data_IF_421593701507
#
_entry.id   IF_421593701507
#
_cell.length_a   1.000
_cell.length_b   1.000
_cell.length_c   1.000
_cell.angle_alpha   90.00
_cell.angle_beta   90.00
_cell.angle_gamma   90.00
#
_symmetry.space_group_name_H-M   'P 1'
#
loop_
_entity.id
_entity.type
_entity.pdbx_description
1 polymer ?
#
# COMPACT_ATOMS: atom_id res chain seq x y z
N UNK A 1 -18.44 22.32 -1.42
CA UNK A 1 -18.08 23.37 -2.60
C UNK A 1 -18.15 24.85 -2.42
N UNK A 2 -18.75 25.21 -1.05
CA UNK A 2 -18.43 26.44 -0.74
C UNK A 2 -17.35 26.94 0.07
N UNK A 3 -15.85 26.18 0.75
CA UNK A 3 -15.09 26.70 1.19
C UNK A 3 -14.00 27.09 0.25
N UNK A 4 -14.20 26.99 -0.83
CA UNK A 4 -13.13 27.18 -1.93
C UNK A 4 -13.30 28.46 -2.34
N UNK A 5 -14.76 29.18 -2.93
CA UNK A 5 -14.94 30.37 -3.14
C UNK A 5 -14.67 31.26 -2.38
N UNK A 6 -14.90 30.91 -0.41
CA UNK A 6 -14.38 31.75 0.34
C UNK A 6 -12.89 32.10 0.08
N UNK A 7 -12.29 30.92 0.21
CA UNK A 7 -10.64 31.37 -0.13
C UNK A 7 -10.23 32.43 -1.39
N UNK A 8 -10.74 31.83 -2.39
CA UNK A 8 -10.91 32.83 -3.85
C UNK A 8 -11.25 34.32 -3.69
N UNK A 9 -12.69 34.29 -2.70
CA UNK A 9 -12.94 35.75 -2.41
C UNK A 9 -12.16 36.53 -1.78
N UNK A 10 -11.65 35.56 -0.61
CA UNK A 10 -10.81 36.54 0.39
C UNK A 10 -9.01 37.03 -0.35
N UNK A 11 -8.72 35.94 -0.73
CA UNK A 11 -7.46 36.25 -1.81
C UNK A 11 -7.73 37.50 -2.73
N UNK A 12 -8.85 37.77 -3.93
CA UNK A 12 -9.56 38.67 -4.41
C UNK A 12 -9.26 40.36 -3.60
N UNK A 13 -9.92 39.81 -2.55
CA UNK A 13 -9.61 41.18 -1.46
C UNK A 13 -8.19 41.70 -1.31
N UNK A 14 -7.61 40.76 -1.01
CA UNK A 14 -6.14 41.09 -0.29
C UNK A 14 -5.28 41.62 -2.09
N UNK A 15 -5.30 40.96 -3.04
CA UNK A 15 -5.32 41.80 -4.14
C UNK A 15 -5.30 43.39 -4.06
N UNK A 16 -6.66 43.53 -4.25
CA UNK A 16 -6.80 44.80 -4.43
C UNK A 16 -6.43 45.76 -3.39
N UNK A 17 -6.08 45.19 -2.30
CA UNK A 17 -5.89 46.40 -1.53
C UNK A 17 -4.17 46.23 -1.14
N UNK A 18 -3.18 45.52 -1.73
CA UNK A 18 -2.21 45.37 -2.46
C UNK A 18 -2.07 46.72 -3.48
N UNK A 19 -2.95 46.02 -4.70
CA UNK A 19 -2.78 46.97 -5.97
C UNK A 19 -2.82 48.21 -5.22
N UNK A 20 -3.69 48.98 -4.71
CA UNK A 20 -4.44 50.08 -3.97
C UNK A 20 -2.63 50.81 -2.90
N UNK A 21 -2.43 49.93 -2.53
CA UNK A 21 -1.02 50.32 -1.54
C UNK A 21 0.10 50.84 -2.39
N UNK A 22 0.60 49.82 -3.49
CA UNK A 22 0.95 49.41 -4.56
C UNK A 22 1.20 51.05 -5.60
N UNK A 23 0.15 51.70 -5.29
CA UNK A 23 -0.46 53.09 -6.22
C UNK A 23 0.03 54.39 -5.11
N UNK A 24 0.26 53.88 -4.17
CA UNK A 24 0.74 55.40 -2.95
C UNK A 24 1.98 55.42 -2.81
N UNK A 25 2.79 53.99 -2.54
CA UNK A 25 3.98 53.84 -1.84
C UNK A 25 5.51 54.20 -2.58
N UNK A 26 5.96 54.54 -1.90
CA UNK A 26 7.55 55.01 -2.49
C UNK A 26 8.00 53.59 -2.95
N UNK A 27 9.01 53.40 -3.95
CA UNK A 27 9.69 52.37 -4.86
C UNK A 27 9.64 50.90 -4.01
N UNK A 28 10.37 51.30 -3.10
CA UNK A 28 10.88 50.57 -1.98
C UNK A 28 10.29 49.84 -1.32
N UNK A 29 8.95 50.54 -0.57
CA UNK A 29 7.85 49.70 -0.29
C UNK A 29 6.93 49.42 -1.08
N UNK A 30 6.76 49.30 -2.37
CA UNK A 30 6.27 48.38 -3.31
C UNK A 30 6.73 47.01 -3.50
N UNK A 31 8.36 46.92 -3.26
CA UNK A 31 9.21 45.77 -3.33
C UNK A 31 8.44 44.91 -2.39
N UNK A 32 8.77 45.14 -1.26
CA UNK A 32 8.27 45.06 -0.15
C UNK A 32 7.35 43.92 0.19
N UNK A 33 6.01 44.84 -0.46
CA UNK A 33 4.85 44.32 -0.22
C UNK A 33 4.26 43.60 -1.32
N UNK A 34 4.93 42.92 -2.37
CA UNK A 34 4.69 41.73 -3.71
C UNK A 34 5.77 41.23 -3.35
N UNK A 35 6.89 40.98 -2.62
CA UNK A 35 7.41 40.03 -1.72
C UNK A 35 6.90 39.37 -0.68
N UNK A 36 6.57 39.72 0.00
CA UNK A 36 5.25 39.36 0.79
C UNK A 36 4.08 38.57 0.37
N UNK A 37 3.73 38.85 -0.63
CA UNK A 37 2.55 38.38 -1.64
C UNK A 37 3.08 36.95 -2.04
N UNK A 38 4.11 37.06 -2.49
CA UNK A 38 4.93 35.67 -3.38
C UNK A 38 4.89 34.98 -2.20
N UNK A 39 5.20 35.23 -0.67
CA UNK A 39 5.88 34.43 0.37
C UNK A 39 4.31 33.88 0.42
N UNK A 40 3.45 34.71 0.80
CA UNK A 40 2.27 34.41 0.93
C UNK A 40 1.63 33.10 0.15
N UNK A 41 1.59 33.62 -0.60
CA UNK A 41 1.14 32.27 -2.05
C UNK A 41 2.12 31.08 -1.87
N UNK A 42 3.31 31.23 -1.32
CA UNK A 42 3.94 30.32 -1.37
C UNK A 42 4.02 28.97 -0.23
N UNK A 43 4.10 30.23 0.83
CA UNK A 43 3.43 29.37 2.26
C UNK A 43 1.85 28.54 2.19
N UNK A 44 1.03 29.46 1.37
CA UNK A 44 -0.07 28.77 1.53
C UNK A 44 -0.49 27.12 0.39
N UNK A 45 0.64 27.23 -0.59
CA UNK A 45 0.61 26.37 -2.01
C UNK A 45 1.34 25.46 -0.41
N UNK A 46 2.46 25.55 -0.17
CA UNK A 46 3.15 24.48 1.28
C UNK A 46 1.98 23.96 2.01
N UNK A 47 0.99 24.69 2.95
CA UNK A 47 -0.15 24.59 3.79
C UNK A 47 -0.70 23.64 2.86
N UNK A 48 -1.33 23.87 1.25
CA UNK A 48 -2.26 23.10 0.74
C UNK A 48 -1.81 21.33 0.37
N UNK A 49 -0.23 21.45 0.25
CA UNK A 49 0.73 20.22 -0.18
C UNK A 49 0.72 19.38 0.78
N UNK A 50 0.97 20.67 2.39
CA UNK A 50 0.75 19.77 3.39
C UNK A 50 -0.47 18.65 3.97
N UNK A 51 -1.55 19.62 4.11
CA UNK A 51 -2.53 18.91 5.13
C UNK A 51 -3.63 18.17 4.53
N UNK A 52 -3.88 17.76 3.59
CA UNK A 52 -4.19 16.45 2.64
C UNK A 52 -3.85 15.23 3.32
N UNK A 53 -4.63 14.46 3.92
CA UNK A 53 -4.34 13.19 4.70
C UNK A 53 -3.13 12.45 3.49
N UNK A 54 -3.12 12.38 2.58
CA UNK A 54 -2.02 11.76 1.36
C UNK A 54 -0.86 12.03 1.74
N UNK A 55 -0.22 12.78 2.51
CA UNK A 55 1.07 13.57 2.74
C UNK A 55 1.73 13.36 4.21
N UNK A 56 0.60 13.13 4.88
CA UNK A 56 1.78 12.53 6.58
C UNK A 56 2.36 11.49 6.09
N UNK A 57 1.82 10.32 5.31
CA UNK A 57 2.80 9.06 4.77
C UNK A 57 3.90 9.43 3.99
N UNK A 58 3.53 10.31 3.05
CA UNK A 58 4.77 10.65 2.46
C UNK A 58 6.23 11.68 3.48
N UNK A 59 5.72 12.68 4.30
CA UNK A 59 6.85 13.01 4.86
C UNK A 59 7.11 12.15 6.10
N UNK A 60 6.43 10.87 6.84
CA UNK A 60 6.56 9.89 7.31
C UNK A 60 7.66 9.03 6.35
N UNK A 61 7.64 8.84 5.23
CA UNK A 61 8.18 7.70 4.24
C UNK A 61 9.49 8.58 4.35
N UNK A 62 9.83 9.76 3.58
CA UNK A 62 10.67 11.12 3.38
C UNK A 62 11.71 10.86 4.67
N UNK A 63 11.21 10.92 5.97
CA UNK A 63 11.92 11.11 7.42
C UNK A 63 12.41 9.94 7.13
N UNK A 64 11.88 8.92 7.04
CA UNK A 64 12.13 7.23 7.38
C UNK A 64 13.53 7.24 6.37
N UNK A 65 13.49 7.10 4.98
CA UNK A 65 14.45 7.11 3.92
C UNK A 65 15.70 8.13 4.67
N UNK A 66 15.46 9.13 5.17
CA UNK A 66 16.43 9.72 5.53
C UNK A 66 17.51 9.41 6.90
N UNK A 67 16.54 8.58 7.82
CA UNK A 67 16.83 8.00 8.91
C UNK A 67 17.58 6.34 8.42
N UNK A 68 16.98 5.91 7.75
CA UNK A 68 17.54 4.36 7.39
C UNK A 68 18.84 4.34 6.48
N UNK A 69 18.95 5.74 5.19
CA UNK A 69 20.43 5.88 4.80
C UNK A 69 21.70 5.16 6.20
N UNK A 70 22.86 4.98 5.46
CA UNK A 70 23.85 4.34 6.13
C UNK A 70 24.49 5.65 6.42
N UNK A 71 24.34 6.31 7.44
CA UNK A 71 25.30 7.11 8.20
C UNK A 71 25.40 6.73 9.65
N UNK A 72 25.70 6.03 10.14
CA UNK A 72 26.28 5.28 11.49
C UNK A 72 26.63 6.44 12.62
N UNK A 73 26.40 7.53 12.66
CA UNK A 73 26.64 9.10 13.25
C UNK A 73 25.41 9.56 13.71
N UNK A 74 24.61 9.41 12.59
CA UNK A 74 23.14 10.12 12.54
C UNK A 74 21.96 9.54 14.01
N UNK A 75 22.56 8.37 14.29
CA UNK A 75 21.14 7.42 14.94
C UNK A 75 21.41 7.97 16.55
N UNK A 76 22.57 8.30 17.00
CA UNK A 76 23.02 8.73 18.14
C UNK A 76 22.68 10.16 18.65
N UNK A 77 22.38 11.13 17.75
CA UNK A 77 21.84 12.65 17.90
C UNK A 77 20.20 11.92 18.17
N UNK A 78 19.62 11.44 17.31
CA UNK A 78 18.29 11.46 17.22
C UNK A 78 17.36 10.82 18.31
N UNK A 79 17.94 10.04 19.13
CA UNK A 79 17.52 8.67 20.34
C UNK A 79 17.36 9.62 21.33
N UNK A 80 18.76 10.69 21.90
CA UNK A 80 18.76 11.63 22.40
C UNK A 80 17.72 12.86 23.32
N UNK A 81 17.01 13.08 21.70
CA UNK A 81 16.18 14.14 21.65
C UNK A 81 14.66 13.75 21.10
N UNK A 82 14.66 12.84 20.18
CA UNK A 82 13.14 12.17 19.56
C UNK A 82 12.69 11.00 20.63
N UNK A 83 11.47 10.61 21.17
CA UNK A 83 11.49 9.65 21.55
C UNK A 83 10.75 8.67 20.16
N UNK A 84 11.33 8.56 19.30
CA UNK A 84 10.96 7.65 17.78
C UNK A 84 11.45 6.75 18.44
N UNK A 85 11.04 5.36 18.55
CA UNK A 85 11.37 4.21 18.50
C UNK A 85 11.96 3.27 17.60
N UNK A 86 13.04 3.42 17.68
CA UNK A 86 14.07 2.89 16.56
C UNK A 86 13.31 1.27 16.59
N UNK A 87 12.74 0.70 15.61
CA UNK A 87 12.28 -0.79 15.24
C UNK A 87 13.47 -1.28 15.01
N UNK A 88 14.37 -2.16 16.08
CA UNK A 88 15.46 -3.13 15.59
C UNK A 88 15.19 -4.06 14.60
N UNK A 89 15.26 -4.60 13.52
CA UNK A 89 15.07 -5.95 12.82
C UNK A 89 16.09 -6.78 13.54
N UNK A 90 15.08 -7.72 13.53
CA UNK A 90 15.69 -9.32 14.57
C UNK A 90 16.68 -10.01 14.18
N UNK A 91 17.08 -11.23 13.90
CA UNK A 91 17.81 -12.01 13.00
C UNK A 91 17.15 -12.85 13.28
N UNK A 92 15.72 -13.07 13.88
CA UNK A 92 14.51 -14.20 13.57
C UNK A 92 13.24 -13.46 14.27
N UNK A 93 12.32 -14.27 13.06
CA UNK A 93 11.08 -14.15 13.59
C UNK A 93 9.67 -15.01 13.35
N UNK A 94 9.55 -15.51 14.54
CA UNK A 94 7.82 -16.16 13.66
C UNK A 94 6.89 -15.88 14.77
N UNK A 95 5.89 -14.97 14.16
CA UNK A 95 4.59 -14.80 15.06
C UNK A 95 3.81 -15.77 14.96
N UNK A 96 2.55 -15.32 15.57
CA UNK A 96 1.67 -16.48 15.85
C UNK A 96 0.09 -16.18 15.74
N UNK A 97 0.47 -15.94 14.05
CA UNK A 97 -1.40 -15.50 13.80
C UNK A 97 -2.13 -16.62 13.29
N UNK A 98 -3.42 -16.25 13.15
CA UNK A 98 -4.23 -17.37 12.62
C UNK A 98 -4.42 -18.01 11.57
N UNK A 99 -4.43 -18.82 11.40
CA UNK A 99 -4.29 -19.14 9.83
C UNK A 99 -5.62 -20.01 9.28
N UNK A 100 -6.16 -19.21 8.05
CA UNK A 100 -7.27 -19.66 7.61
C UNK A 100 -7.02 -20.12 6.33
N UNK A 101 -8.22 -21.51 5.58
CA UNK A 101 -8.32 -22.20 4.38
C UNK A 101 -8.86 -21.59 3.50
N UNK A 102 -8.67 -20.58 2.29
CA UNK A 102 -9.62 -20.19 0.99
C UNK A 102 -10.73 -21.45 1.03
N UNK A 103 -10.28 -22.59 1.09
CA UNK A 103 -11.13 -23.71 0.34
C UNK A 103 -12.18 -24.18 1.11
N UNK A 104 -13.08 -25.04 0.67
CA UNK A 104 -13.83 -25.37 -0.51
C UNK A 104 -14.49 -23.81 -0.96
N UNK A 105 -15.03 -22.67 0.07
CA UNK A 105 -15.58 -21.80 -0.21
C UNK A 105 -15.31 -20.65 -1.51
N UNK A 106 -14.10 -20.50 -1.35
CA UNK A 106 -13.45 -18.91 -1.83
C UNK A 106 -12.43 -19.73 -3.07
N UNK A 107 -12.58 -20.67 -4.11
CA UNK A 107 -11.45 -21.27 -4.95
C UNK A 107 -10.25 -20.23 -5.42
N UNK A 108 -10.55 -18.76 -5.57
CA UNK A 108 -9.94 -17.61 -5.92
C UNK A 108 -9.98 -16.59 -4.89
N UNK A 109 -9.76 -16.95 -3.71
CA UNK A 109 -10.10 -16.28 -2.44
C UNK A 109 -8.71 -16.07 -1.29
N UNK A 110 -7.42 -16.30 -1.89
CA UNK A 110 -6.36 -16.03 -1.45
C UNK A 110 -5.73 -14.93 -0.42
N UNK A 111 -6.54 -13.24 -1.50
CA UNK A 111 -6.22 -12.34 -0.63
C UNK A 111 -7.05 -11.85 0.26
N UNK A 112 -8.29 -12.19 0.10
CA UNK A 112 -9.78 -11.94 1.19
C UNK A 112 -8.89 -12.76 2.57
N UNK A 113 -8.68 -14.03 1.93
CA UNK A 113 -8.11 -14.85 3.20
C UNK A 113 -6.93 -14.98 3.86
N UNK A 114 -6.38 -13.95 3.37
CA UNK A 114 -5.08 -14.02 4.05
C UNK A 114 -5.15 -12.50 4.35
N UNK A 115 -6.20 -11.58 4.39
CA UNK A 115 -6.58 -10.29 4.78
C UNK A 115 -7.87 -11.28 5.82
N UNK A 116 -8.04 -11.71 6.06
CA UNK A 116 -9.05 -12.46 7.47
C UNK A 116 -7.59 -12.48 8.62
N UNK A 117 -6.83 -13.37 7.35
CA UNK A 117 -5.68 -13.76 8.97
C UNK A 117 -4.99 -12.17 9.50
N UNK A 118 -4.63 -11.55 8.64
CA UNK A 118 -4.12 -9.83 8.92
C UNK A 118 -5.19 -9.58 10.52
N UNK A 119 -6.56 -9.65 10.05
CA UNK A 119 -6.92 -8.26 10.56
C UNK A 119 -7.27 -9.34 11.64
N UNK A 120 -7.13 -10.51 11.83
CA UNK A 120 -7.46 -11.89 12.86
C UNK A 120 -6.42 -11.42 13.98
N UNK A 121 -5.24 -10.79 13.47
CA UNK A 121 -4.24 -10.96 14.09
C UNK A 121 -3.86 -9.03 14.83
N UNK A 122 -4.61 -8.44 14.19
CA UNK A 122 -5.29 -7.14 14.67
C UNK A 122 -6.10 -7.16 15.83
N UNK A 123 -6.87 -8.30 16.12
CA UNK A 123 -7.82 -8.43 17.08
C UNK A 123 -9.05 -8.30 16.50
N UNK A 124 -9.04 -8.65 15.40
CA UNK A 124 -10.71 -7.93 14.60
C UNK A 124 -11.06 -9.17 14.05
N UNK A 125 -12.30 -9.61 14.52
CA UNK A 125 -13.14 -10.62 13.73
C UNK A 125 -13.66 -10.58 12.71
N UNK A 126 -13.27 -11.03 11.72
CA UNK A 126 -13.66 -10.96 10.43
C UNK A 126 -13.57 -12.66 9.61
N UNK A 127 -14.77 -12.69 9.07
CA UNK A 127 -14.53 -14.37 8.59
C UNK A 127 -14.28 -13.73 6.44
N UNK A 128 -13.15 -14.62 6.30
CA UNK A 128 -13.19 -14.41 4.52
C UNK A 128 -14.56 -14.41 3.98
N UNK A 129 -15.44 -15.02 4.25
CA UNK A 129 -16.80 -14.99 2.77
C UNK A 129 -17.80 -13.55 3.29
N UNK A 130 -17.39 -12.55 4.35
CA UNK A 130 -17.56 -11.87 4.69
C UNK A 130 -16.73 -10.73 3.79
N UNK A 131 -15.52 -10.53 3.90
CA UNK A 131 -14.43 -9.64 2.74
C UNK A 131 -14.68 -10.34 1.71
N UNK A 132 -15.21 -11.28 1.16
CA UNK A 132 -15.15 -11.74 -0.06
C UNK A 132 -15.95 -11.19 -1.12
N UNK A 133 -17.26 -10.89 -0.09
CA UNK A 133 -18.74 -10.00 -0.29
C UNK A 133 -18.34 -8.57 -0.61
N UNK A 134 -17.53 -7.86 -0.07
CA UNK A 134 -17.16 -6.34 0.65
C UNK A 134 -16.08 -5.94 -0.48
N UNK A 135 -15.38 -6.51 -0.62
CA UNK A 135 -14.11 -6.15 -1.54
C UNK A 135 -15.21 -5.87 -2.74
N UNK A 136 -14.21 -4.89 -3.07
CA UNK A 136 -14.42 -3.86 -4.24
C UNK A 136 -14.23 -5.02 -5.63
N UNK A 137 -15.05 -4.91 -6.49
CA UNK A 137 -14.90 -5.96 -8.15
C UNK A 137 -14.72 -5.09 -9.40
N UNK A 138 -14.04 -5.23 -10.04
CA UNK A 138 -13.79 -5.00 -11.23
C UNK A 138 -14.86 -5.75 -12.16
N UNK A 139 -16.08 -5.24 -12.97
CA UNK A 139 -16.96 -5.50 -13.58
C UNK A 139 -16.97 -5.76 -14.73
N UNK A 140 -15.60 -5.69 -15.49
CA UNK A 140 -15.06 -5.32 -16.62
C UNK A 140 -15.19 -6.85 -17.56
N UNK A 141 -15.84 -7.30 -18.69
CA UNK A 141 -16.57 -8.29 -19.11
C UNK A 141 -15.07 -9.13 -19.57
N UNK A 142 -15.08 -10.07 -19.17
CA UNK A 142 -14.12 -11.44 -19.81
C UNK A 142 -14.07 -11.33 -21.44
N UNK A 143 -13.58 -11.31 -22.19
CA UNK A 143 -13.47 -11.48 -23.81
C UNK A 143 -12.46 -12.07 -24.54
N UNK A 144 -12.27 -12.50 -25.16
CA UNK A 144 -11.56 -13.13 -26.25
C UNK A 144 -11.78 -12.51 -27.76
N UNK A 145 -10.49 -11.63 -28.18
CA UNK A 145 -11.14 -10.71 -29.46
C UNK A 145 -9.96 -11.20 -30.39
N UNK A 146 -9.70 -11.40 -31.51
CA UNK A 146 -8.29 -11.49 -32.57
C UNK A 146 -7.30 -12.43 -31.48
N UNK A 147 -7.18 -13.02 -30.75
CA UNK A 147 -6.59 -14.02 -30.03
C UNK A 147 -6.05 -13.15 -28.52
N UNK A 148 -6.63 -11.87 -28.46
CA UNK A 148 -5.86 -10.81 -27.29
C UNK A 148 -6.99 -11.51 -25.85
N UNK A 149 -6.55 -11.39 -24.92
CA UNK A 149 -7.63 -11.51 -23.68
C UNK A 149 -7.86 -9.89 -23.51
N UNK A 150 -9.22 -9.48 -23.01
CA UNK A 150 -9.61 -8.24 -22.36
C UNK A 150 -10.52 -8.69 -20.93
N UNK A 151 -10.07 -8.18 -20.35
CA UNK A 151 -10.49 -8.14 -18.79
C UNK A 151 -10.59 -7.23 -17.67
N UNK A 152 -11.04 -7.74 -16.48
CA UNK A 152 -10.57 -6.10 -15.38
C UNK A 152 -8.87 -6.39 -14.98
N UNK A 153 -8.73 -5.30 -14.63
CA UNK A 153 -7.41 -4.93 -13.85
C UNK A 153 -7.85 -5.00 -12.70
N UNK A 154 -7.27 -6.13 -11.81
CA UNK A 154 -7.27 -6.30 -10.34
C UNK A 154 -6.29 -5.07 -9.42
N UNK A 155 -6.04 -3.99 -9.91
CA UNK A 155 -5.54 -2.70 -9.27
C UNK A 155 -7.26 -1.44 -8.79
N UNK A 156 -7.94 -2.01 -9.98
CA UNK A 156 -9.31 -1.60 -9.66
C UNK A 156 -9.81 -2.33 -8.52
N UNK A 157 -10.08 -3.19 -8.64
CA UNK A 157 -10.95 -4.44 -8.21
C UNK A 157 -10.58 -5.85 -8.43
N UNK A 158 -11.50 -6.93 -7.16
CA UNK A 158 -11.31 -8.31 -7.88
C UNK A 158 -12.07 -8.65 -9.39
N UNK A 159 -11.17 -9.22 -9.79
CA UNK A 159 -11.08 -9.48 -11.47
C UNK A 159 -11.85 -11.14 -11.76
N UNK A 160 -13.35 -11.29 -11.60
CA UNK A 160 -13.75 -12.20 -12.34
C UNK A 160 -14.33 -12.99 -11.09
N UNK A 161 -14.34 -14.36 -11.08
CA UNK A 161 -15.34 -15.56 -10.55
C UNK A 161 -14.70 -15.71 -9.61
N UNK A 162 -14.67 -15.38 -8.00
CA UNK A 162 -13.98 -15.91 -6.74
C UNK A 162 -14.57 -16.82 -6.19
N UNK A 163 -15.52 -17.53 -6.69
CA UNK A 163 -16.19 -18.58 -6.06
C UNK A 163 -16.47 -20.26 -6.77
N UNK A 164 -15.64 -19.60 -8.47
CA UNK A 164 -15.87 -21.12 -8.94
C UNK A 164 -14.37 -20.95 -10.24
N UNK A 165 -13.92 -21.71 -10.39
CA UNK A 165 -12.76 -21.82 -11.13
C UNK A 165 -13.13 -22.39 -12.66
N UNK A 166 -14.42 -22.49 -12.94
CA UNK A 166 -14.89 -22.91 -14.31
C UNK A 166 -15.55 -21.89 -14.74
N UNK A 167 -15.36 -20.24 -14.06
CA UNK A 167 -15.55 -19.07 -14.63
C UNK A 167 -14.65 -18.09 -14.55
N UNK A 168 -13.86 -17.46 -15.50
CA UNK A 168 -12.93 -16.75 -16.00
C UNK A 168 -12.65 -15.81 -14.55
N UNK A 169 -11.47 -15.50 -13.91
CA UNK A 169 -10.80 -15.37 -13.18
C UNK A 169 -9.36 -14.91 -12.46
N UNK A 170 -9.38 -14.10 -12.33
CA UNK A 170 -7.98 -13.86 -11.55
C UNK A 170 -7.99 -14.13 -9.97
N UNK A 171 -7.68 -12.62 -9.92
CA UNK A 171 -8.07 -11.66 -8.31
C UNK A 171 -7.92 -10.76 -7.73
N UNK A 172 -7.14 -9.83 -6.78
CA UNK A 172 -6.77 -8.86 -6.59
C UNK A 172 -5.61 -8.03 -6.02
N UNK A 173 -5.51 -6.65 -6.68
CA UNK A 173 -4.34 -6.36 -6.13
C UNK A 173 -4.04 -5.46 -4.84
N UNK A 174 -3.14 -5.04 -4.02
CA UNK A 174 -3.00 -4.52 -2.67
C UNK A 174 -4.02 -3.13 -2.93
N UNK A 175 -4.04 -2.35 -3.60
CA UNK A 175 -5.01 -0.83 -3.21
C UNK A 175 -6.42 -1.16 -2.92
N UNK A 176 -7.32 -2.20 -3.65
CA UNK A 176 -8.76 -2.20 -2.99
C UNK A 176 -8.50 -3.50 -1.82
N UNK A 177 -7.58 -4.37 -1.33
CA UNK A 177 -7.10 -4.89 -0.47
C UNK A 177 -7.38 -3.99 0.93
N UNK A 178 -6.08 -2.89 0.81
CA UNK A 178 -6.02 -1.87 1.46
C UNK A 178 -6.73 -1.26 1.97
N UNK A 179 -7.88 -0.40 0.59
CA UNK A 179 -9.05 0.27 1.06
C UNK A 179 -10.10 -0.91 1.74
N UNK A 180 -10.41 -2.29 1.68
CA UNK A 180 -11.15 -3.08 2.20
C UNK A 180 -10.56 -2.88 3.83
N UNK A 181 -9.49 -3.22 3.82
CA UNK A 181 -8.41 -3.19 5.07
C UNK A 181 -9.14 -1.94 6.09
N UNK A 182 -8.87 -0.89 5.30
CA UNK A 182 -8.71 0.55 6.18
C UNK A 182 -10.54 0.83 6.61
N UNK A 183 -11.35 -0.07 6.04
CA UNK A 183 -13.20 -0.20 6.79
C UNK A 183 -13.21 -0.89 8.21
N UNK A 184 -12.09 -1.64 8.56
CA UNK A 184 -11.94 -2.63 9.47
C UNK A 184 -10.86 -1.88 10.69
N UNK A 185 -9.93 -1.15 10.53
CA UNK A 185 -8.99 -0.71 11.23
C UNK A 185 -8.84 0.78 10.52
N UNK A 186 -9.61 1.31 10.78
CA UNK A 186 -9.51 3.04 10.27
C UNK A 186 -8.14 3.93 10.66
N UNK A 187 -7.22 4.38 10.12
CA UNK A 187 -6.75 5.12 10.08
C UNK A 187 -5.20 4.50 10.52
N UNK A 188 -5.42 3.09 9.94
CA UNK A 188 -4.07 1.59 10.71
C UNK A 188 -3.39 0.77 9.40
N UNK A 189 -4.15 1.52 8.78
CA UNK A 189 -3.77 0.03 7.71
C UNK A 189 -2.27 1.49 6.85
N UNK A 190 -1.51 0.22 6.34
CA UNK A 190 0.13 0.67 5.69
C UNK A 190 0.10 -0.05 4.80
N UNK A 191 0.34 0.88 3.54
CA UNK A 191 0.68 0.19 1.94
C UNK A 191 1.83 0.28 1.71
N UNK A 192 2.07 -0.75 2.09
CA UNK A 192 4.05 -0.89 1.42
C UNK A 192 4.18 -1.58 0.35
N UNK A 193 3.21 -1.25 -0.45
CA UNK A 193 3.67 -1.78 -1.50
C UNK A 193 4.45 -1.05 -2.62
N UNK A 194 5.33 -1.72 -3.35
CA UNK A 194 6.78 -0.92 -3.87
C UNK A 194 7.86 -0.39 -3.31
N UNK A 195 8.01 -0.52 -2.14
CA UNK A 195 8.76 -0.70 -0.79
C UNK A 195 9.89 -1.89 -1.17
N UNK A 196 10.63 -1.62 0.02
CA UNK A 196 11.86 -2.44 -0.38
C UNK A 196 11.82 -3.97 0.74
N UNK A 197 12.03 -4.91 0.31
CA UNK A 197 11.13 -6.16 1.63
C UNK A 197 12.24 -6.17 3.24
N UNK A 198 13.18 -5.30 3.18
CA UNK A 198 13.65 -4.96 4.85
C UNK A 198 12.50 -3.94 5.03
N UNK A 199 11.60 -3.48 4.34
CA UNK A 199 10.43 -2.72 4.99
C UNK A 199 9.39 -3.73 5.74
N UNK A 200 9.33 -5.01 5.32
CA UNK A 200 8.74 -5.87 5.41
C UNK A 200 9.24 -6.75 7.41
N UNK A 201 10.46 -6.34 6.98
CA UNK A 201 11.16 -7.31 8.38
C UNK A 201 11.04 -6.08 9.46
N UNK A 202 10.87 -4.96 8.80
CA UNK A 202 10.98 -3.97 10.17
C UNK A 202 9.30 -4.37 10.62
N UNK A 203 8.30 -4.49 10.17
CA UNK A 203 6.75 -4.61 10.51
C UNK A 203 6.52 -6.09 11.16
N UNK A 204 7.67 -7.02 10.36
CA UNK A 204 7.26 -8.85 11.35
C UNK A 204 8.26 -8.45 12.47
N UNK A 205 9.34 -7.68 12.65
CA UNK A 205 10.37 -7.57 14.06
C UNK A 205 9.33 -6.77 14.98
N UNK A 206 8.46 -5.82 14.36
CA UNK A 206 7.49 -4.80 15.27
C UNK A 206 6.04 -6.12 15.93
N UNK A 207 6.24 -7.28 15.87
CA UNK A 207 5.32 -8.26 16.02
C UNK A 207 3.47 -8.06 15.36
N UNK A 208 4.46 -7.11 14.05
CA UNK A 208 3.15 -7.63 13.00
C UNK A 208 3.21 -7.89 11.32
N UNK A 209 2.12 -9.16 11.33
CA UNK A 209 2.31 -9.71 10.06
C UNK A 209 2.31 -8.79 8.66
N UNK A 210 2.49 -9.59 7.63
CA UNK A 210 2.43 -8.82 6.35
C UNK A 210 1.66 -9.62 5.19
N UNK A 211 0.47 -8.99 4.99
CA UNK A 211 0.14 -9.34 3.57
C UNK A 211 0.45 -8.52 2.04
N UNK A 212 1.00 -10.41 1.55
CA UNK A 212 1.45 -10.22 -0.03
C UNK A 212 1.07 -10.53 -1.39
N UNK A 213 1.37 -9.95 -2.02
CA UNK A 213 1.18 -10.75 -3.69
C UNK A 213 2.80 -11.61 -3.74
N UNK A 214 2.31 -12.53 -3.91
CA UNK A 214 3.55 -13.65 -4.71
C UNK A 214 2.73 -14.92 -5.93
N UNK A 215 3.31 -15.36 -6.05
CA UNK A 215 2.43 -16.43 -6.81
C UNK A 215 2.94 -18.05 -6.33
N UNK A 216 2.24 -19.38 -6.60
CA UNK A 216 2.35 -20.38 -6.55
C UNK A 216 3.52 -21.25 -6.07
N UNK A 217 4.82 -20.95 -6.52
CA UNK A 217 5.79 -21.71 -6.35
C UNK A 217 7.03 -20.66 -5.57
N UNK A 218 6.32 -19.38 -4.79
CA UNK A 218 7.35 -19.15 -4.09
C UNK A 218 8.67 -18.66 -4.96
N UNK A 219 8.69 -18.55 -5.80
CA UNK A 219 10.32 -18.39 -6.45
C UNK A 219 10.20 -17.42 -7.99
N UNK A 220 10.83 -16.93 -8.62
CA UNK A 220 10.63 -16.62 -9.17
C UNK A 220 9.88 -17.35 -10.76
N UNK A 221 9.34 -17.05 -11.69
CA UNK A 221 8.51 -17.92 -12.35
C UNK A 221 9.41 -17.36 -13.62
N UNK A 222 9.07 -18.22 -14.82
CA UNK A 222 9.29 -18.03 -16.08
C UNK A 222 8.69 -17.19 -17.24
N UNK A 223 8.94 -16.40 -17.80
CA UNK A 223 8.37 -15.33 -18.51
C UNK A 223 7.37 -16.13 -19.55
N UNK A 224 7.39 -17.00 -19.88
CA UNK A 224 6.48 -18.42 -20.34
C UNK A 224 5.29 -18.47 -19.42
N UNK A 225 5.13 -18.14 -18.14
CA UNK A 225 4.00 -18.29 -17.39
C UNK A 225 3.42 -17.18 -17.57
N UNK A 226 3.39 -15.72 -18.17
CA UNK A 226 3.02 -14.93 -18.05
C UNK A 226 1.97 -14.61 -19.52
N UNK A 227 1.33 -13.68 -19.69
CA UNK A 227 0.14 -13.06 -20.12
C UNK A 227 0.07 -12.20 -20.22
N UNK A 228 -0.44 -11.22 -21.36
CA UNK A 228 -1.09 -10.08 -21.42
C UNK A 228 -1.88 -9.67 -21.38
N UNK A 229 -3.20 -8.79 -20.88
CA UNK A 229 -4.34 -8.56 -20.69
C UNK A 229 -4.56 -7.20 -21.17
N UNK A 230 -5.47 -6.59 -22.24
CA UNK A 230 -6.06 -5.93 -22.52
C UNK A 230 -7.37 -5.17 -21.79
N UNK A 231 -6.83 -4.29 -20.37
CA UNK A 231 -7.81 -3.46 -19.26
C UNK A 231 -8.23 -1.95 -20.34
N UNK A 232 -8.93 -1.87 -19.27
CA UNK A 232 -9.91 -0.17 -19.70
C UNK A 232 -8.85 0.26 -19.19
N UNK A 233 -7.81 0.43 -18.22
CA UNK A 233 -6.75 0.73 -17.73
C UNK A 233 -5.37 0.55 -17.99
N UNK A 234 -5.39 -0.02 -19.54
CA UNK A 234 -4.17 0.28 -19.97
C UNK A 234 -3.76 -1.74 -20.27
N UNK A 235 -2.73 -2.26 -20.93
CA UNK A 235 -1.98 -3.23 -20.87
C UNK A 235 -1.01 -3.50 -19.59
N UNK A 236 -1.67 -5.02 -19.40
CA UNK A 236 -1.46 -5.46 -17.85
C UNK A 236 -0.82 -7.01 -17.98
N UNK A 237 0.40 -6.98 -17.76
CA UNK A 237 1.12 -8.40 -17.72
C UNK A 237 0.31 -9.28 -16.52
N UNK A 238 -0.24 -10.27 -16.67
CA UNK A 238 -0.19 -11.42 -15.16
C UNK A 238 -0.36 -12.46 -15.40
N UNK A 239 -0.11 -13.46 -14.66
CA UNK A 239 0.03 -15.08 -14.55
C UNK A 239 -1.00 -15.44 -13.76
N UNK A 240 -1.44 -16.71 -14.10
CA UNK A 240 -2.76 -17.53 -13.09
C UNK A 240 -2.12 -18.20 -12.03
N UNK A 241 -0.55 -18.12 -12.07
CA UNK A 241 -0.01 -18.53 -11.02
C UNK A 241 0.12 -17.14 -9.59
N UNK A 242 -0.41 -16.16 -9.62
CA UNK A 242 -0.92 -15.50 -8.66
C UNK A 242 -1.04 -15.85 -7.70
N UNK A 243 -0.60 -15.50 -6.30
CA UNK A 243 -0.96 -15.86 -4.88
C UNK A 243 -0.69 -14.76 -4.04
N UNK A 244 -1.63 -15.09 -3.02
CA UNK A 244 -1.62 -13.95 -1.95
C UNK A 244 -1.23 -15.00 -0.51
N UNK A 245 -0.23 -14.38 0.25
CA UNK A 245 0.17 -15.50 1.55
C UNK A 245 0.05 -14.03 2.66
N UNK A 246 -0.13 -14.66 4.18
CA UNK A 246 0.53 -13.63 5.15
C UNK A 246 2.01 -14.06 5.78
N UNK A 247 2.68 -13.07 5.75
CA UNK A 247 3.70 -13.09 6.43
C UNK A 247 3.70 -12.79 7.46
N UNK A 248 4.47 -13.93 8.46
CA UNK A 248 4.53 -14.05 9.76
C UNK A 248 6.16 -14.14 10.47
N UNK A 249 7.23 -14.12 9.45
CA UNK A 249 8.45 -14.21 10.18
C UNK A 249 9.48 -14.05 9.01
N UNK A 250 10.83 -14.64 9.35
CA UNK A 250 11.93 -14.72 8.80
C UNK A 250 13.20 -15.22 9.67
N UNK A 251 14.17 -15.63 8.97
CA UNK A 251 15.26 -15.93 9.74
C UNK A 251 16.18 -15.83 8.50
N UNK A 252 17.43 -15.77 8.75
CA UNK A 252 18.83 -16.17 7.98
C UNK A 252 18.53 -16.53 6.47
N UNK A 253 17.89 -17.62 6.20
CA UNK A 253 17.89 -18.35 5.21
C UNK A 253 16.47 -18.34 4.52
N UNK A 254 15.19 -17.95 5.67
CA UNK A 254 13.92 -18.93 5.19
C UNK A 254 12.85 -17.49 5.65
N UNK A 255 11.92 -17.14 4.82
CA UNK A 255 10.91 -16.61 5.23
C UNK A 255 9.72 -17.41 6.41
N UNK A 256 8.53 -16.63 6.91
CA UNK A 256 7.73 -17.84 7.47
C UNK A 256 6.28 -17.53 6.90
N UNK A 257 5.34 -18.14 6.03
CA UNK A 257 3.94 -17.45 6.27
C UNK A 257 2.61 -18.33 6.34
N UNK A 258 1.37 -17.54 6.69
CA UNK A 258 0.55 -18.80 6.56
C UNK A 258 0.12 -18.71 4.82
N UNK A 259 -0.38 -19.96 4.51
CA UNK A 259 -0.56 -20.04 3.04
C UNK A 259 -2.42 -20.44 2.76
N UNK A 260 -2.99 -19.32 2.56
CA UNK A 260 -4.75 -19.89 2.49
C UNK A 260 -4.86 -21.13 1.77
N UNK A 261 -4.04 -21.37 0.58
CA UNK A 261 -4.52 -22.11 -0.27
C UNK A 261 -4.82 -23.94 0.31
N UNK A 262 -3.08 -23.75 1.38
CA UNK A 262 -2.76 -25.36 1.51
C UNK A 262 -3.30 -25.06 2.99
N UNK A 263 -3.81 -24.38 3.76
CA UNK A 263 -4.09 -23.94 5.08
C UNK A 263 -2.86 -24.08 5.96
N UNK A 264 -1.81 -24.25 5.56
CA UNK A 264 -0.33 -24.38 5.99
C UNK A 264 0.39 -23.25 6.73
N UNK A 265 -0.01 -23.65 8.68
CA UNK A 265 1.04 -22.31 9.26
C UNK A 265 2.18 -22.44 8.94
N UNK A 266 2.51 -21.23 9.17
CA UNK A 266 4.23 -20.84 9.07
C UNK A 266 4.79 -21.66 8.39
N UNK A 267 4.48 -22.01 6.90
CA UNK A 267 5.21 -22.79 5.83
C UNK A 267 6.40 -21.81 5.39
N UNK A 268 6.97 -22.23 5.32
CA UNK A 268 8.41 -21.93 4.92
C UNK A 268 9.12 -22.10 3.24
N UNK A 269 9.67 -20.84 2.91
CA UNK A 269 10.38 -20.67 1.28
C UNK A 269 11.45 -20.07 1.41
N UNK A 270 12.82 -20.02 1.01
CA UNK A 270 13.95 -19.60 0.67
C UNK A 270 13.82 -18.20 0.74
N UNK A 271 14.57 -17.18 1.53
CA UNK A 271 14.39 -15.60 1.41
C UNK A 271 14.23 -15.30 0.41
N UNK A 272 15.41 -15.75 -0.49
CA UNK A 272 15.96 -15.13 -1.53
C UNK A 272 15.09 -15.12 -2.69
N UNK A 273 14.51 -16.51 -2.86
CA UNK A 273 13.45 -17.26 -3.59
C UNK A 273 12.13 -16.94 -3.83
N UNK A 274 11.89 -16.36 -2.71
CA UNK A 274 10.40 -15.98 -2.69
C UNK A 274 10.39 -13.66 -2.48
N UNK A 275 11.48 -13.26 -2.36
CA UNK A 275 11.85 -12.25 -2.19
C UNK A 275 11.71 -11.96 -3.94
N UNK A 276 12.32 -12.79 -4.61
CA UNK A 276 12.47 -12.63 -6.16
C UNK A 276 11.31 -12.55 -6.63
N UNK A 277 10.45 -13.60 -6.22
CA UNK A 277 8.56 -13.99 -6.52
C UNK A 277 8.01 -12.51 -5.89
N UNK A 278 7.58 -12.19 -4.96
CA UNK A 278 7.34 -10.98 -4.73
C UNK A 278 7.66 -9.33 -5.34
N UNK A 279 8.77 -9.58 -5.46
CA UNK A 279 9.40 -8.30 -6.64
C UNK A 279 8.72 -8.94 -8.22
N UNK A 280 8.67 -9.84 -8.54
CA UNK A 280 8.06 -9.88 -9.82
C UNK A 280 6.57 -9.83 -10.03
N UNK A 281 5.70 -9.94 -8.57
CA UNK A 281 4.31 -9.48 -8.65
C UNK A 281 4.61 -7.86 -8.28
N UNK A 282 4.93 -7.43 -8.45
CA UNK A 282 5.50 -5.69 -8.29
C UNK A 282 4.80 -5.42 -6.76
N UNK A 283 5.98 -6.05 -6.16
CA UNK A 283 6.34 -5.57 -4.96
C UNK A 283 4.79 -4.93 -3.94
N UNK A 284 4.10 -6.05 -3.79
CA UNK A 284 2.52 -5.93 -3.11
C UNK A 284 2.92 -6.50 -1.77
N UNK A 285 2.13 -5.63 -0.67
CA UNK A 285 2.15 -5.79 0.54
C UNK A 285 1.58 -4.70 1.38
N UNK A 286 0.89 -5.21 2.20
CA UNK A 286 0.15 -4.16 3.42
C UNK A 286 0.26 -4.77 4.86
N UNK A 287 0.41 -3.67 5.64
CA UNK A 287 -0.19 -4.35 6.78
C UNK A 287 -0.81 -3.27 7.85
N UNK A 288 -1.04 -3.31 8.95
CA UNK A 288 -1.41 -2.23 9.94
C UNK A 288 -0.15 -1.90 11.27
N UNK A 289 -0.69 -0.38 11.65
CA UNK A 289 0.24 0.32 12.72
C UNK A 289 -0.37 0.24 13.85
N UNK A 290 0.77 0.02 14.76
CA UNK A 290 0.28 -0.06 16.49
C UNK A 290 -1.02 0.85 16.73
N UNK A 291 -1.83 0.78 17.35
CA UNK A 291 -3.08 1.73 18.48
C UNK A 291 -2.19 2.94 19.02
#
# INVERSE_FOLDING_TARGET
MNTLYLIIAFLVLILLQLIRMLKKSASLLRSAIFSLFIFLMIVSAFIMDNFLPGHAAKAYSTIKNLVYSPAVKTGMFLEDHLQIPIIKIKDRVQLDAPVVRQFPELPRGCEVTSLAMLLGHAGIAVDKLTLAKEVKKDLTPYKIDAGKVYFGNPNNGFVGNMYDFQKPGLGVFHAPISALAEKYLPGRIDDLSGGDFQELKIHLSDGRPVWVITNTTYQKLDESQFQYWNTPSGLLKITYKEHAVLLTGYNKDFVFFNDPLTGEKNKKAPIKDFEESWVQMGRQAITYLPS
#
